data_IF_617198764803
#
_entry.id   IF_617198764803
#
_cell.length_a   1.000
_cell.length_b   1.000
_cell.length_c   1.000
_cell.angle_alpha   90.00
_cell.angle_beta   90.00
_cell.angle_gamma   90.00
#
_symmetry.space_group_name_H-M   'P 1'
#
loop_
_entity.id
_entity.type
_entity.pdbx_description
1 polymer ?
#
# COMPACT_ATOMS: atom_id res chain seq x y z
N UNK A 1 -0.72 19.63 -11.74
CA UNK A 1 -1.45 18.93 -11.08
C UNK A 1 -0.70 18.07 -10.48
N UNK A 2 -0.27 17.59 -9.27
CA UNK A 2 0.78 16.59 -8.56
C UNK A 2 0.05 15.20 -8.93
N UNK A 3 0.32 14.16 -8.62
CA UNK A 3 -0.29 12.65 -8.37
C UNK A 3 0.43 11.96 -6.97
N UNK A 4 -0.18 11.54 -6.39
CA UNK A 4 0.63 11.33 -5.22
C UNK A 4 0.11 9.89 -4.51
N UNK A 5 1.43 9.08 -4.44
CA UNK A 5 1.24 7.61 -4.44
C UNK A 5 1.63 7.43 -2.09
N UNK A 6 1.04 7.13 -1.60
CA UNK A 6 0.99 5.93 -0.21
C UNK A 6 0.85 5.33 -0.33
N UNK A 7 2.12 4.68 0.51
CA UNK A 7 1.98 3.29 0.94
C UNK A 7 1.79 2.95 2.16
N UNK A 8 1.15 2.04 2.57
CA UNK A 8 0.32 2.13 3.99
C UNK A 8 1.08 0.25 4.37
N UNK A 9 2.01 0.75 5.14
CA UNK A 9 2.73 -0.55 6.12
C UNK A 9 2.25 -1.14 7.22
N UNK A 10 1.34 -1.86 7.80
CA UNK A 10 1.12 -2.08 9.23
C UNK A 10 1.99 -3.37 9.50
N UNK A 11 3.07 -3.29 10.75
CA UNK A 11 3.49 -4.40 11.08
C UNK A 11 3.32 -5.08 12.21
N UNK A 12 4.01 -7.01 12.39
CA UNK A 12 3.46 -7.40 13.22
C UNK A 12 3.12 -6.75 15.06
N UNK A 13 4.58 -6.27 14.88
CA UNK A 13 4.58 -5.32 16.18
C UNK A 13 3.24 -4.13 16.95
N UNK A 14 2.67 -3.97 15.72
CA UNK A 14 1.63 -2.54 15.60
C UNK A 14 2.00 -1.55 15.58
N UNK A 15 3.06 -1.24 15.11
CA UNK A 15 3.83 -0.47 14.17
C UNK A 15 2.99 -0.27 12.70
N UNK A 16 3.15 1.60 12.19
CA UNK A 16 3.18 1.43 10.74
C UNK A 16 3.52 2.54 10.14
N UNK A 17 4.10 2.65 8.97
CA UNK A 17 4.67 3.70 8.17
C UNK A 17 3.98 3.88 6.77
N UNK A 18 3.62 5.20 6.47
CA UNK A 18 3.15 5.46 5.47
C UNK A 18 3.84 6.48 4.52
N UNK A 19 5.01 6.00 3.93
CA UNK A 19 5.87 6.79 2.66
C UNK A 19 5.01 7.42 1.89
N UNK A 20 5.34 8.54 1.32
CA UNK A 20 4.21 9.10 0.14
C UNK A 20 5.65 9.78 -0.76
N UNK A 21 5.26 9.44 -1.76
CA UNK A 21 5.81 9.94 -2.97
C UNK A 21 4.99 10.51 -3.98
N UNK A 22 5.29 12.10 -5.01
CA UNK A 22 4.25 12.39 -5.09
C UNK A 22 5.35 12.65 -6.75
N UNK A 23 4.62 12.70 -7.69
CA UNK A 23 5.05 12.88 -9.20
C UNK A 23 4.30 13.90 -10.33
N UNK A 24 5.07 14.52 -11.32
CA UNK A 24 4.51 15.74 -11.77
C UNK A 24 3.08 14.72 -12.72
N UNK A 25 3.07 13.57 -13.13
CA UNK A 25 2.35 12.96 -14.71
C UNK A 25 1.79 11.83 -13.50
N UNK A 26 0.34 11.45 -13.77
CA UNK A 26 -0.06 9.91 -13.46
C UNK A 26 0.10 9.01 -13.98
N UNK A 27 0.83 8.80 -15.17
CA UNK A 27 1.81 7.49 -15.93
C UNK A 27 2.64 7.19 -14.90
N UNK A 28 3.73 8.27 -13.94
CA UNK A 28 4.80 8.08 -13.56
C UNK A 28 4.29 7.17 -12.08
N UNK A 29 3.22 8.00 -11.15
CA UNK A 29 2.49 7.67 -10.19
C UNK A 29 1.70 6.16 -10.28
N UNK A 30 1.24 6.31 -11.15
CA UNK A 30 0.64 4.44 -11.72
C UNK A 30 1.82 3.74 -11.62
N UNK A 31 2.68 4.03 -12.10
CA UNK A 31 4.43 2.64 -12.40
C UNK A 31 4.43 2.20 -10.88
N UNK A 32 4.54 3.92 -9.67
CA UNK A 32 5.07 3.61 -8.42
C UNK A 32 3.75 2.80 -7.61
N UNK A 33 2.46 2.75 -7.82
CA UNK A 33 1.48 2.43 -7.29
C UNK A 33 1.45 0.45 -7.94
N UNK A 34 1.33 0.30 -8.90
CA UNK A 34 1.80 -0.73 -9.26
C UNK A 34 3.12 -1.82 -8.67
N UNK A 35 3.99 -1.37 -8.44
CA UNK A 35 5.18 -1.62 -8.41
C UNK A 35 5.07 -1.88 -7.07
N UNK A 36 4.17 -1.38 -6.07
CA UNK A 36 4.61 -0.98 -4.72
C UNK A 36 3.28 -2.43 -4.38
N UNK A 37 2.15 -2.01 -5.54
CA UNK A 37 1.28 -3.29 -5.16
C UNK A 37 1.70 -5.10 -5.06
N UNK A 38 2.61 -5.32 -6.52
CA UNK A 38 3.41 -6.17 -6.54
C UNK A 38 4.48 -6.63 -5.65
N UNK A 39 4.78 -5.78 -4.45
CA UNK A 39 5.76 -5.94 -3.35
C UNK A 39 4.72 -6.57 -2.56
N UNK A 40 3.44 -5.60 -2.18
CA UNK A 40 2.40 -5.98 -1.23
C UNK A 40 1.95 -7.48 -1.41
N UNK A 41 1.75 -7.81 -2.96
CA UNK A 41 0.95 -8.86 -2.98
C UNK A 41 1.86 -10.53 -2.22
N UNK A 42 2.95 -9.93 -2.16
CA UNK A 42 4.23 -11.31 -1.70
C UNK A 42 4.81 -10.81 -0.56
N UNK A 43 4.55 -9.37 0.06
CA UNK A 43 5.25 -9.23 1.37
C UNK A 43 4.34 -10.35 2.72
N UNK A 44 5.01 -9.53 3.91
CA UNK A 44 4.82 -10.85 4.96
C UNK A 44 3.90 -9.62 5.57
N UNK A 45 3.78 -8.61 5.34
CA UNK A 45 2.96 -7.17 6.72
C UNK A 45 1.66 -7.78 6.84
N UNK A 46 0.96 -7.58 7.88
CA UNK A 46 -0.31 -7.74 8.12
C UNK A 46 -1.28 -7.31 7.07
N UNK A 47 -0.67 -5.72 7.26
CA UNK A 47 -1.49 -5.05 5.84
C UNK A 47 -0.31 -4.03 5.26
N UNK A 48 -0.93 -4.52 3.79
CA UNK A 48 0.24 -3.70 2.62
C UNK A 48 -0.70 -3.20 1.73
N UNK A 49 -0.95 -1.82 1.39
CA UNK A 49 -1.44 -0.99 0.46
C UNK A 49 -0.93 -0.32 0.14
N UNK A 50 -1.90 0.37 -0.57
CA UNK A 50 -1.29 1.36 -2.02
C UNK A 50 -2.54 2.44 -2.04
N UNK A 51 -2.09 3.52 -2.11
CA UNK A 51 -3.20 4.65 -2.77
C UNK A 51 -2.73 5.36 -3.74
N UNK A 52 -3.42 5.70 -4.40
CA UNK A 52 -3.47 6.99 -5.57
C UNK A 52 -4.14 8.25 -5.66
N UNK A 53 -3.52 9.16 -5.48
CA UNK A 53 -4.60 10.60 -5.36
C UNK A 53 -3.96 11.65 -5.94
N UNK A 54 -5.02 12.33 -6.01
CA UNK A 54 -4.80 14.16 -7.06
C UNK A 54 -4.05 14.53 -5.50
N UNK A 55 -3.25 15.92 -6.00
CA UNK A 55 -2.77 16.59 -4.87
C UNK A 55 -4.13 17.45 -4.75
N UNK A 56 -5.47 17.13 -4.85
CA UNK A 56 -6.27 17.75 -4.13
C UNK A 56 -7.10 17.42 -2.93
N UNK A 57 -6.57 15.97 -3.13
CA UNK A 57 -6.84 14.56 -2.09
C UNK A 57 -8.00 13.61 -2.95
N UNK A 58 -8.55 14.21 -4.33
CA UNK A 58 -9.39 12.96 -4.81
C UNK A 58 -8.26 11.70 -5.34
N UNK A 59 -9.25 10.61 -4.26
CA UNK A 59 -8.92 9.21 -4.75
C UNK A 59 -8.42 8.57 -6.38
N UNK A 60 -7.88 8.52 -6.59
CA UNK A 60 -7.89 7.44 -8.12
C UNK A 60 -7.88 6.01 -8.42
N UNK A 61 -6.80 5.20 -7.14
CA UNK A 61 -6.80 3.69 -7.02
C UNK A 61 -6.69 3.24 -5.75
N UNK A 62 -6.79 2.46 -5.24
CA UNK A 62 -6.67 2.04 -3.97
C UNK A 62 -6.86 0.59 -4.17
N UNK A 63 -5.56 0.03 -3.21
CA UNK A 63 -5.88 -1.81 -3.19
C UNK A 63 -4.90 -1.90 -2.04
N UNK A 64 -5.67 -3.21 -1.37
CA UNK A 64 -4.90 -3.91 0.26
C UNK A 64 -4.86 -4.86 0.27
N UNK A 65 -3.63 -5.55 0.26
CA UNK A 65 -3.49 -6.66 0.52
C UNK A 65 -3.33 -6.96 2.30
N UNK A 66 -3.74 -8.18 2.95
CA UNK A 66 -4.25 -8.43 4.38
C UNK A 66 -3.45 -10.03 4.12
N UNK A 67 -2.52 -10.30 4.46
CA UNK A 67 -1.94 -11.50 5.03
C UNK A 67 -1.93 -11.97 6.48
N UNK A 68 -2.79 -13.01 6.73
CA UNK A 68 -2.85 -13.13 7.97
C UNK A 68 -1.46 -13.70 8.45
N UNK A 69 -1.19 -13.47 10.03
CA UNK A 69 0.43 -13.94 10.14
C UNK A 69 0.06 -15.85 10.88
N UNK A 70 1.09 -16.43 10.43
CA UNK A 70 0.82 -17.85 10.80
C UNK A 70 0.30 -18.15 11.85
N UNK A 71 0.22 -18.71 12.50
CA UNK A 71 -0.03 -19.44 13.21
C UNK A 71 -1.13 -19.15 13.79
N UNK A 72 -1.31 -18.45 13.72
CA UNK A 72 -2.28 -18.01 14.24
C UNK A 72 -3.33 -18.82 13.39
N UNK A 73 -3.40 -18.74 13.34
CA UNK A 73 -4.25 -19.28 12.91
C UNK A 73 -4.54 -20.69 12.93
N UNK A 74 -3.93 -20.63 13.22
CA UNK A 74 -4.28 -21.51 12.95
C UNK A 74 -4.55 -21.77 13.36
N UNK A 75 -4.66 -22.08 13.70
CA UNK A 75 -5.32 -22.56 14.19
C UNK A 75 -6.14 -22.14 14.67
N UNK A 76 -6.21 -22.30 14.46
CA UNK A 76 -6.96 -21.96 14.34
C UNK A 76 -7.42 -22.59 13.99
N UNK A 77 -7.58 -22.22 13.79
CA UNK A 77 -8.03 -22.93 13.44
C UNK A 77 -8.31 -23.15 13.55
#
# INVERSE_FOLDING_TARGET
MKFIVTEIQKFPDGGMSTPSYAFDSQTSAEAKYHSILAAAAVSQLPVHAAILFTDEGFPLRHECYKHELAPASETEA
#
